data_IF_856444357583
#
_entry.id   IF_856444357583
#
_cell.length_a   1.000
_cell.length_b   1.000
_cell.length_c   1.000
_cell.angle_alpha   90.00
_cell.angle_beta   90.00
_cell.angle_gamma   90.00
#
_symmetry.space_group_name_H-M   'P 1'
#
loop_
_entity.id
_entity.type
_entity.pdbx_description
1 polymer ?
#
# COMPACT_ATOMS: atom_id res chain seq x y z
N UNK A 1 -27.96 -14.80 -24.14
CA UNK A 1 -27.27 -14.01 -22.94
C UNK A 1 -25.42 -15.01 -22.98
N UNK A 2 -24.82 -14.11 -24.11
CA UNK A 2 -23.78 -14.27 -24.43
C UNK A 2 -22.41 -13.76 -23.15
N UNK A 3 -21.73 -14.54 -23.02
CA UNK A 3 -20.57 -14.30 -21.94
C UNK A 3 -19.98 -13.32 -22.73
N UNK A 4 -19.83 -12.46 -21.98
CA UNK A 4 -18.71 -11.52 -22.56
C UNK A 4 -17.49 -11.79 -22.05
N UNK A 5 -16.42 -11.90 -23.54
CA UNK A 5 -15.25 -12.91 -23.41
C UNK A 5 -14.11 -12.04 -22.48
N UNK A 6 -13.66 -12.59 -21.72
CA UNK A 6 -12.43 -12.39 -20.74
C UNK A 6 -11.25 -11.56 -21.05
N UNK A 7 -11.12 -10.53 -20.96
CA UNK A 7 -10.28 -9.46 -21.42
C UNK A 7 -8.98 -10.07 -21.21
N UNK A 8 -8.40 -10.80 -20.51
CA UNK A 8 -6.98 -11.09 -19.79
C UNK A 8 -7.12 -12.11 -20.52
N UNK A 9 -6.05 -12.17 -21.97
CA UNK A 9 -5.42 -13.04 -22.45
C UNK A 9 -4.20 -13.85 -21.45
N UNK A 10 -3.84 -14.95 -21.14
CA UNK A 10 -3.07 -15.64 -20.61
C UNK A 10 -1.90 -15.22 -21.20
N UNK A 11 -0.88 -14.30 -20.92
CA UNK A 11 0.17 -13.91 -21.11
C UNK A 11 1.03 -13.60 -20.03
N UNK A 12 1.03 -13.63 -18.63
CA UNK A 12 1.44 -13.75 -17.17
C UNK A 12 1.76 -15.35 -17.34
N UNK A 13 2.62 -15.69 -17.55
CA UNK A 13 3.29 -17.01 -16.87
C UNK A 13 3.96 -16.28 -15.16
N UNK A 14 2.90 -16.91 -14.37
CA UNK A 14 3.26 -17.03 -12.86
C UNK A 14 4.36 -17.49 -12.78
N UNK A 15 5.73 -16.60 -12.20
CA UNK A 15 6.44 -16.78 -11.73
C UNK A 15 6.57 -17.72 -10.84
N UNK A 16 6.74 -18.73 -11.10
CA UNK A 16 6.64 -20.49 -10.48
C UNK A 16 6.93 -20.06 -8.91
N UNK A 17 6.44 -20.07 -8.09
CA UNK A 17 7.01 -19.62 -6.88
C UNK A 17 8.36 -20.79 -6.08
N UNK A 18 9.22 -20.24 -6.39
CA UNK A 18 10.92 -21.20 -5.93
C UNK A 18 10.37 -21.69 -4.60
N UNK A 19 10.16 -22.65 -3.50
CA UNK A 19 10.14 -23.01 -2.08
C UNK A 19 10.91 -21.94 -1.65
N UNK A 20 12.01 -21.43 -1.95
CA UNK A 20 12.81 -20.73 -1.30
C UNK A 20 12.84 -19.21 -1.54
N UNK A 21 11.60 -18.77 -2.42
CA UNK A 21 11.39 -17.22 -1.96
C UNK A 21 10.37 -16.77 -0.98
N UNK A 22 10.69 -15.48 -0.38
CA UNK A 22 10.52 -14.73 0.98
C UNK A 22 9.03 -14.45 0.07
N UNK A 23 8.20 -15.05 0.67
CA UNK A 23 6.29 -14.17 0.60
C UNK A 23 6.58 -12.39 0.80
N UNK A 24 5.64 -12.13 0.33
CA UNK A 24 5.28 -10.24 0.32
C UNK A 24 4.80 -10.45 1.55
N UNK A 25 3.94 -11.15 2.51
CA UNK A 25 3.40 -11.13 3.78
C UNK A 25 5.04 -11.19 5.06
N UNK A 26 5.55 -12.27 4.40
CA UNK A 26 7.04 -12.65 5.06
C UNK A 26 7.67 -11.59 5.25
N UNK A 27 7.59 -10.29 3.99
CA UNK A 27 8.75 -9.23 3.92
C UNK A 27 8.03 -7.88 4.88
N UNK A 28 6.80 -8.14 4.78
CA UNK A 28 6.16 -7.07 5.30
C UNK A 28 6.17 -7.18 7.38
N UNK A 29 5.65 -8.72 7.47
CA UNK A 29 6.01 -8.84 9.02
C UNK A 29 7.65 -8.73 9.44
N UNK A 30 8.76 -9.22 8.62
CA UNK A 30 9.98 -9.12 8.88
C UNK A 30 10.40 -7.70 9.42
N UNK A 31 10.34 -7.90 11.04
CA UNK A 31 11.09 -6.12 11.39
C UNK A 31 12.36 -6.44 11.72
N UNK A 32 12.99 -5.42 11.59
CA UNK A 32 14.77 -5.27 11.62
C UNK A 32 15.07 -4.33 12.77
N UNK A 33 13.91 -3.80 13.03
CA UNK A 33 13.62 -2.45 14.14
C UNK A 33 14.05 -1.02 13.41
N UNK A 34 13.57 -1.41 11.94
CA UNK A 34 13.57 -0.05 10.98
C UNK A 34 11.97 -0.18 10.59
N UNK A 35 11.72 1.51 10.68
CA UNK A 35 10.43 1.69 9.58
C UNK A 35 10.63 1.46 8.22
N UNK A 36 9.92 1.00 8.01
CA UNK A 36 10.08 1.11 5.65
C UNK A 36 9.35 1.99 4.98
N UNK A 37 9.39 1.93 4.09
CA UNK A 37 8.02 3.13 3.31
C UNK A 37 7.86 2.71 2.40
N UNK A 38 6.54 3.08 1.84
CA UNK A 38 5.71 2.33 0.56
C UNK A 38 5.39 3.96 0.21
N UNK A 39 5.25 3.74 -1.41
CA UNK A 39 4.84 4.57 -2.36
C UNK A 39 3.81 4.65 -2.77
N UNK A 40 2.57 5.18 -2.62
CA UNK A 40 1.33 4.61 -3.13
C UNK A 40 0.97 5.48 -4.60
N UNK A 41 0.37 4.82 -5.89
CA UNK A 41 0.60 5.26 -6.46
C UNK A 41 -0.91 5.13 -7.43
N UNK A 42 -1.85 6.69 -7.14
CA UNK A 42 -3.23 6.11 -7.40
C UNK A 42 -3.09 6.48 -9.25
N UNK A 43 -3.56 5.69 -9.91
CA UNK A 43 -3.40 5.32 -11.08
C UNK A 43 -4.87 6.01 -12.04
N UNK A 44 -5.40 7.02 -11.07
CA UNK A 44 -6.43 7.95 -11.53
C UNK A 44 -5.71 8.79 -12.02
N UNK A 45 -4.68 8.87 -11.13
CA UNK A 45 -3.69 10.69 -11.57
C UNK A 45 -2.50 10.54 -12.45
N UNK A 46 -2.50 9.66 -13.10
CA UNK A 46 -1.53 9.81 -14.21
C UNK A 46 -1.24 8.57 -15.14
N UNK A 47 -0.77 8.74 -16.25
CA UNK A 47 -0.60 8.17 -17.36
C UNK A 47 0.22 6.38 -16.81
N UNK A 48 0.28 5.53 -17.19
CA UNK A 48 0.62 4.31 -16.34
C UNK A 48 2.49 4.44 -16.58
N UNK A 49 3.32 5.09 -17.63
CA UNK A 49 4.25 4.97 -18.03
C UNK A 49 4.81 6.18 -17.24
N UNK A 50 3.78 7.43 -16.90
CA UNK A 50 4.38 7.96 -15.71
C UNK A 50 4.32 7.66 -14.49
N UNK A 51 3.51 6.80 -14.33
CA UNK A 51 3.28 6.06 -12.37
C UNK A 51 4.88 4.82 -12.75
N UNK A 52 5.03 4.48 -13.51
CA UNK A 52 6.48 3.57 -13.55
C UNK A 52 7.60 4.37 -13.29
N UNK A 53 7.55 5.80 -14.16
CA UNK A 53 8.74 6.64 -13.62
C UNK A 53 9.05 7.36 -12.68
N UNK A 54 7.74 7.31 -11.83
CA UNK A 54 7.51 7.75 -10.65
C UNK A 54 7.75 7.01 -9.53
N UNK A 55 7.45 5.45 -9.98
CA UNK A 55 7.81 4.08 -8.95
C UNK A 55 9.38 4.28 -9.05
N UNK A 56 10.06 4.33 -10.24
CA UNK A 56 11.52 3.75 -9.98
C UNK A 56 12.42 4.98 -9.34
N UNK A 57 12.16 6.19 -9.07
CA UNK A 57 12.69 6.89 -8.40
C UNK A 57 12.33 7.09 -7.03
N UNK A 58 10.65 6.57 -6.59
CA UNK A 58 10.70 5.94 -5.46
C UNK A 58 11.47 4.71 -5.03
N UNK A 59 11.29 3.86 -5.59
CA UNK A 59 12.51 2.50 -5.37
C UNK A 59 14.10 2.98 -5.40
N UNK A 60 14.49 4.30 -6.14
CA UNK A 60 15.75 4.49 -5.93
C UNK A 60 16.21 5.61 -4.76
N UNK A 61 15.34 6.18 -4.09
CA UNK A 61 15.20 6.26 -3.22
C UNK A 61 15.26 6.16 -1.68
N UNK A 62 14.61 4.56 -1.78
CA UNK A 62 14.80 3.26 -0.94
C UNK A 62 13.47 3.17 -0.86
N UNK A 63 12.42 3.08 -1.44
CA UNK A 63 10.81 2.71 -1.15
C UNK A 63 11.21 1.07 -0.99
N UNK A 64 10.33 0.32 -0.22
CA UNK A 64 10.61 -1.12 -0.23
C UNK A 64 9.08 -1.48 -0.76
N UNK A 65 8.26 -0.86 -1.00
CA UNK A 65 6.66 -1.66 -1.17
C UNK A 65 6.18 -0.50 -2.10
N UNK A 66 5.70 -0.70 -3.42
CA UNK A 66 4.84 -0.12 -4.39
C UNK A 66 3.42 0.03 -4.14
N UNK A 67 2.46 1.04 -3.48
CA UNK A 67 1.03 0.15 -3.63
C UNK A 67 0.61 1.17 -4.70
N UNK A 68 -0.75 0.53 -5.43
CA UNK A 68 -1.00 0.78 -6.28
C UNK A 68 -2.76 0.40 -6.66
N UNK A 69 -3.18 1.96 -6.47
CA UNK A 69 -4.73 2.02 -5.91
C UNK A 69 -5.23 3.22 -5.67
N UNK A 70 -6.05 3.77 -4.57
CA UNK A 70 -6.48 4.99 -4.54
C UNK A 70 -8.04 4.55 -3.72
N UNK A 71 -8.45 5.93 -3.07
CA UNK A 71 -9.80 5.80 -2.91
C UNK A 71 -10.94 6.41 -3.82
N UNK A 72 -10.46 6.03 -5.22
CA UNK A 72 -11.08 6.65 -6.19
C UNK A 72 -11.89 5.84 -7.38
N UNK A 73 -12.54 5.98 -7.70
CA UNK A 73 -13.81 4.49 -8.80
C UNK A 73 -12.95 4.49 -9.95
N UNK A 74 -11.16 3.97 -10.10
CA UNK A 74 -10.63 3.44 -11.23
C UNK A 74 -11.21 2.09 -11.69
N UNK A 75 -11.13 2.22 -13.16
CA UNK A 75 -11.47 0.90 -13.68
C UNK A 75 -9.94 -0.21 -13.91
N UNK A 76 -10.73 -1.42 -13.78
CA UNK A 76 -9.19 -2.22 -13.59
C UNK A 76 -8.40 -2.84 -14.93
N UNK A 77 -8.94 -2.01 -16.22
CA UNK A 77 -8.21 -1.87 -17.28
C UNK A 77 -7.00 -0.73 -16.67
N UNK A 78 -7.59 0.30 -16.17
CA UNK A 78 -6.22 1.28 -15.75
C UNK A 78 -5.17 0.68 -14.82
N UNK A 79 -5.54 0.13 -13.72
CA UNK A 79 -5.17 -0.54 -12.71
C UNK A 79 -4.37 -1.54 -12.94
N UNK A 80 -4.15 -2.42 -14.08
CA UNK A 80 -3.84 -3.43 -14.74
C UNK A 80 -2.40 -3.01 -15.73
N UNK A 81 -3.06 -1.45 -16.16
CA UNK A 81 -1.83 -1.46 -17.08
C UNK A 81 -0.64 -0.43 -16.88
N UNK A 82 -1.49 0.21 -15.52
CA UNK A 82 -0.50 0.78 -14.26
C UNK A 82 0.38 -0.19 -13.73
N UNK A 83 -0.39 -1.43 -13.11
CA UNK A 83 1.05 -2.41 -12.78
C UNK A 83 1.77 -3.04 -13.79
N UNK A 84 1.05 -3.48 -14.42
CA UNK A 84 2.10 -3.80 -16.06
C UNK A 84 3.49 -3.01 -16.11
N UNK A 85 3.27 -1.75 -16.19
CA UNK A 85 3.74 -0.70 -16.72
C UNK A 85 4.94 -0.38 -15.57
N UNK A 86 4.49 -0.65 -14.56
CA UNK A 86 5.61 -0.82 -12.80
C UNK A 86 6.48 -1.70 -12.74
N UNK A 87 5.58 -3.16 -13.41
CA UNK A 87 6.40 -4.30 -12.78
C UNK A 87 7.41 -4.44 -14.59
N UNK A 88 7.15 -4.00 -15.58
CA UNK A 88 8.20 -4.04 -16.90
C UNK A 88 9.49 -3.11 -16.32
N UNK A 89 9.42 -2.22 -15.56
CA UNK A 89 10.62 -1.06 -15.16
C UNK A 89 11.02 -1.82 -14.32
N UNK A 90 10.70 -2.67 -13.57
CA UNK A 90 11.32 -3.21 -12.72
C UNK A 90 12.18 -3.73 -12.86
N UNK A 91 11.61 -4.99 -13.56
CA UNK A 91 12.53 -5.99 -14.36
C UNK A 91 13.77 -5.60 -14.88
N UNK A 92 12.97 -4.71 -16.05
CA UNK A 92 14.61 -3.83 -16.50
C UNK A 92 15.16 -3.61 -15.88
N UNK A 93 14.93 -2.86 -14.93
CA UNK A 93 15.99 -2.27 -14.12
C UNK A 93 17.00 -3.72 -13.67
N UNK A 94 16.42 -4.25 -12.76
CA UNK A 94 16.60 -5.98 -12.33
C UNK A 94 17.51 -6.51 -13.51
N UNK A 95 17.20 -6.84 -14.63
CA UNK A 95 18.24 -7.63 -15.51
C UNK A 95 19.29 -6.27 -15.64
N UNK A 96 19.53 -5.18 -15.51
CA UNK A 96 20.15 -3.99 -16.31
C UNK A 96 21.66 -4.61 -15.15
N UNK A 97 20.53 -4.44 -13.70
CA UNK A 97 21.67 -4.64 -12.67
C UNK A 97 22.21 -5.70 -12.41
N UNK A 98 22.04 -7.00 -12.97
CA UNK A 98 22.42 -8.09 -12.91
C UNK A 98 23.79 -7.93 -14.14
N UNK A 99 23.90 -7.38 -15.04
CA UNK A 99 25.05 -7.38 -15.98
C UNK A 99 26.02 -6.36 -15.45
N UNK A 100 25.72 -5.99 -14.41
CA UNK A 100 26.79 -5.01 -13.55
C UNK A 100 27.56 -5.82 -12.12
N UNK A 101 28.63 -6.31 -12.53
CA UNK A 101 29.05 -7.04 -11.38
C UNK A 101 29.02 -6.47 -10.11
N UNK A 102 29.39 -5.25 -10.14
CA UNK A 102 29.04 -4.14 -8.58
C UNK A 102 27.94 -3.60 -8.81
N UNK A 103 26.78 -3.72 -9.07
CA UNK A 103 25.34 -3.39 -9.12
C UNK A 103 24.71 -4.20 -8.03
N UNK A 104 23.67 -3.40 -7.23
CA UNK A 104 23.04 -4.05 -6.35
C UNK A 104 21.94 -3.96 -6.76
N UNK A 105 21.51 -5.32 -7.01
CA UNK A 105 20.52 -6.07 -7.88
C UNK A 105 19.38 -6.16 -6.89
N UNK A 106 19.70 -6.32 -5.65
CA UNK A 106 18.87 -6.42 -4.32
C UNK A 106 17.55 -4.78 -4.26
N UNK A 107 18.35 -4.01 -4.62
CA UNK A 107 17.13 -3.04 -4.35
C UNK A 107 16.02 -2.61 -5.75
N UNK A 108 16.21 -3.14 -6.86
CA UNK A 108 14.93 -3.43 -7.56
C UNK A 108 14.23 -4.65 -7.39
N UNK A 109 14.32 -5.43 -6.23
CA UNK A 109 13.16 -6.51 -5.94
C UNK A 109 12.16 -6.18 -5.10
N UNK A 110 11.06 -5.14 -5.19
CA UNK A 110 10.31 -4.14 -4.64
C UNK A 110 9.03 -5.07 -5.11
N UNK A 111 8.54 -5.16 -4.53
CA UNK A 111 6.84 -5.80 -4.72
C UNK A 111 5.47 -4.81 -5.24
N UNK A 112 4.80 -5.32 -5.40
CA UNK A 112 3.67 -4.23 -6.53
C UNK A 112 2.46 -4.95 -5.73
N UNK A 113 2.01 -4.08 -4.73
CA UNK A 113 0.71 -4.22 -4.27
C UNK A 113 -0.51 -3.86 -4.39
N UNK A 114 -1.41 -4.74 -5.04
CA UNK A 114 -3.17 -3.57 -4.85
C UNK A 114 -3.35 -3.12 -3.62
N UNK A 115 -3.53 -1.54 -3.44
CA UNK A 115 -4.29 -1.06 -2.61
C UNK A 115 -5.87 -0.38 -3.38
N UNK A 116 -6.95 -1.76 -3.57
CA UNK A 116 -8.17 -1.22 -4.33
C UNK A 116 -9.00 -0.58 -3.35
N UNK A 117 -9.38 0.23 -3.91
CA UNK A 117 -10.83 0.59 -3.60
C UNK A 117 -12.68 -0.02 -3.38
N UNK A 118 -11.72 -1.28 -4.35
CA UNK A 118 -13.27 -1.99 -4.05
C UNK A 118 -12.50 -3.86 -5.13
N UNK A 119 -13.44 -4.40 -5.52
CA UNK A 119 -13.35 -5.34 -6.37
C UNK A 119 -13.34 -4.92 -7.84
N UNK A 120 -13.53 -3.94 -8.24
CA UNK A 120 -13.18 -3.33 -9.50
C UNK A 120 -11.86 -2.95 -9.87
N UNK A 121 -11.17 -2.70 -9.04
CA UNK A 121 -10.08 -2.28 -9.11
C UNK A 121 -8.43 -3.34 -8.89
N UNK A 122 -8.33 -4.59 -9.14
CA UNK A 122 -7.86 -5.77 -9.83
C UNK A 122 -7.18 -6.04 -10.64
N UNK A 123 -6.16 -6.28 -10.38
CA UNK A 123 -4.87 -6.92 -11.71
C UNK A 123 -3.92 -8.06 -11.23
N UNK A 124 -3.96 -8.94 -12.27
CA UNK A 124 -3.18 -9.83 -12.23
C UNK A 124 -1.60 -9.49 -12.39
N UNK A 125 -1.42 -8.44 -12.90
CA UNK A 125 -0.10 -8.24 -12.67
C UNK A 125 0.93 -7.84 -11.38
N UNK A 126 0.02 -7.78 -10.00
CA UNK A 126 0.29 -7.56 -8.63
C UNK A 126 1.00 -8.64 -8.42
N UNK A 127 2.01 -8.12 -7.14
CA UNK A 127 2.89 -9.55 -6.47
C UNK A 127 1.51 -10.00 -5.37
N UNK A 128 0.75 -8.87 -4.57
CA UNK A 128 -0.01 -8.84 -3.81
C UNK A 128 -0.92 -8.22 -3.81
N UNK A 129 -1.82 -8.28 -2.69
CA UNK A 129 -3.11 -7.58 -2.16
C UNK A 129 -3.30 -6.91 -0.75
N UNK A 130 -3.49 -5.87 -0.56
CA UNK A 130 -4.02 -5.63 0.81
C UNK A 130 -5.30 -6.38 0.73
N UNK A 131 -5.37 -7.40 1.55
CA UNK A 131 -6.90 -8.11 1.78
C UNK A 131 -7.48 -7.03 2.93
N UNK A 132 -8.02 -6.35 2.45
CA UNK A 132 -8.21 -5.23 3.78
C UNK A 132 -10.08 -4.84 4.24
N UNK A 133 -9.81 -5.16 5.28
CA UNK A 133 -11.70 -4.73 5.82
C UNK A 133 -11.40 -3.28 6.45
N UNK A 134 -12.09 -2.51 6.00
CA UNK A 134 -12.23 -0.93 6.54
C UNK A 134 -13.29 -1.41 7.98
N UNK A 135 -12.46 -1.26 9.08
CA UNK A 135 -12.99 -2.03 10.47
C UNK A 135 -13.93 -1.22 11.02
N UNK A 136 -13.99 0.34 10.75
CA UNK A 136 -14.95 1.22 11.21
C UNK A 136 -15.90 1.94 10.00
N UNK A 137 -16.14 1.15 9.12
CA UNK A 137 -17.15 1.90 7.94
C UNK A 137 -18.47 1.30 8.64
N UNK A 138 -19.59 2.12 8.62
CA UNK A 138 -21.01 1.22 8.34
C UNK A 138 -21.48 0.92 7.71
N UNK A 139 -20.65 0.56 6.38
CA UNK A 139 -21.17 -0.18 4.97
C UNK A 139 -20.36 -1.81 5.45
N UNK A 140 -21.60 -2.41 4.85
CA UNK A 140 -21.28 -3.99 4.75
C UNK A 140 -20.33 -4.58 3.75
N UNK A 141 -20.30 -3.45 2.75
CA UNK A 141 -19.77 -3.85 1.11
C UNK A 141 -18.41 -3.43 1.66
N UNK A 142 -17.72 -2.46 2.75
CA UNK A 142 -16.18 -2.17 2.72
C UNK A 142 -15.88 -3.38 4.14
N UNK A 143 -16.85 -3.57 5.05
CA UNK A 143 -16.44 -4.79 5.48
C UNK A 143 -16.07 -6.37 5.21
N UNK A 144 -17.34 -6.70 4.51
CA UNK A 144 -16.68 -7.89 3.76
C UNK A 144 -17.20 -8.00 2.27
N UNK A 145 -17.68 -7.01 1.80
CA UNK A 145 -18.68 -7.08 0.69
C UNK A 145 -17.91 -7.02 -0.46
N UNK A 146 -16.73 -6.11 -0.36
CA UNK A 146 -15.86 -5.91 -1.46
C UNK A 146 -15.01 -7.21 -1.66
N UNK A 147 -14.17 -7.51 -0.45
CA UNK A 147 -13.57 -9.03 -0.11
C UNK A 147 -14.04 -10.22 -0.88
N UNK A 148 -15.49 -10.47 -0.46
CA UNK A 148 -16.28 -11.88 -1.14
C UNK A 148 -16.46 -11.29 -2.62
N UNK A 149 -16.30 -10.32 -3.56
CA UNK A 149 -16.46 -9.68 -4.76
C UNK A 149 -15.25 -10.43 -5.39
N UNK A 150 -14.15 -10.04 -4.74
CA UNK A 150 -12.86 -9.89 -5.15
C UNK A 150 -11.91 -11.37 -5.10
N UNK A 151 -12.20 -11.85 -3.85
CA UNK A 151 -11.76 -13.44 -3.33
C UNK A 151 -11.37 -14.33 -4.84
N UNK A 152 -12.48 -14.40 -5.34
CA UNK A 152 -12.68 -15.78 -6.42
C UNK A 152 -11.24 -15.12 -7.83
N UNK A 153 -11.45 -14.14 -8.37
CA UNK A 153 -10.26 -13.05 -8.76
C UNK A 153 -8.44 -13.59 -8.12
N UNK A 154 -8.78 -12.97 -6.98
CA UNK A 154 -7.47 -13.27 -6.10
C UNK A 154 -6.78 -14.55 -6.17
N UNK A 155 -7.87 -15.98 -5.86
CA UNK A 155 -7.81 -17.30 -5.72
C UNK A 155 -7.16 -17.46 -7.25
N UNK A 156 -8.22 -17.23 -8.58
CA UNK A 156 -7.98 -17.79 -9.54
C UNK A 156 -6.64 -17.38 -10.13
N UNK A 157 -5.96 -16.18 -9.71
CA UNK A 157 -4.78 -15.73 -10.01
C UNK A 157 -3.70 -15.63 -9.34
N UNK A 158 -3.67 -16.00 -8.25
CA UNK A 158 -3.00 -16.44 -7.21
C UNK A 158 -1.60 -15.28 -6.85
N UNK A 159 -2.77 -13.90 -6.94
CA UNK A 159 -2.22 -12.44 -5.85
C UNK A 159 -1.99 -12.94 -4.73
N UNK A 160 -1.23 -12.57 -4.11
CA UNK A 160 -0.87 -12.47 -2.94
C UNK A 160 -1.87 -11.82 -1.95
N UNK A 161 -2.66 -12.64 -0.88
CA UNK A 161 -3.52 -11.66 0.31
C UNK A 161 -2.93 -11.65 1.15
N UNK A 162 -2.44 -10.28 1.43
CA UNK A 162 -1.90 -9.40 2.67
C UNK A 162 -2.85 -9.46 3.92
N UNK A 163 -3.60 -10.06 4.86
CA UNK A 163 -4.62 -9.80 5.29
C UNK A 163 -4.81 -8.30 6.52
N UNK A 164 -5.51 -7.74 6.26
CA UNK A 164 -5.35 -5.86 7.10
C UNK A 164 -6.67 -5.75 7.28
N UNK A 165 -6.62 -5.02 8.75
CA UNK A 165 -7.29 -4.09 9.60
C UNK A 165 -7.11 -2.95 9.30
N UNK A 166 -7.88 -2.26 8.33
CA UNK A 166 -7.69 -0.59 7.76
C UNK A 166 -8.94 0.19 8.63
N UNK A 167 -8.27 1.08 9.31
CA UNK A 167 -8.94 2.25 10.31
C UNK A 167 -8.60 3.63 10.11
N UNK A 168 -9.92 4.30 10.16
CA UNK A 168 -9.61 5.39 9.26
C UNK A 168 -9.68 6.55 10.82
N UNK A 169 -8.79 7.50 10.71
CA UNK A 169 -8.69 8.29 12.09
C UNK A 169 -8.92 9.67 11.65
N UNK A 170 -9.33 10.77 12.00
CA UNK A 170 -9.50 11.68 11.65
C UNK A 170 -8.30 12.27 11.31
N UNK A 171 -8.63 13.38 10.39
CA UNK A 171 -9.32 13.94 9.50
C UNK A 171 -10.50 13.40 8.48
N UNK A 172 -9.96 11.98 8.39
CA UNK A 172 -10.99 10.66 7.39
C UNK A 172 -10.54 11.27 5.86
N UNK A 173 -10.40 12.61 5.63
CA UNK A 173 -10.19 12.44 4.19
C UNK A 173 -11.31 11.74 3.18
N UNK A 174 -11.03 11.71 2.10
CA UNK A 174 -12.15 11.16 0.77
C UNK A 174 -12.33 9.88 1.28
N UNK A 175 -11.70 8.51 1.90
CA UNK A 175 -11.81 7.86 2.36
C UNK A 175 -12.69 7.27 3.65
N UNK A 176 -12.30 8.29 4.41
CA UNK A 176 -13.71 8.37 5.34
C UNK A 176 -15.18 8.54 4.70
N UNK A 177 -14.99 9.23 4.03
CA UNK A 177 -16.23 9.81 3.26
C UNK A 177 -16.99 8.37 2.31
N UNK A 178 -15.90 8.09 1.47
CA UNK A 178 -16.49 6.97 0.81
C UNK A 178 -16.99 5.74 1.51
N UNK A 179 -16.03 5.52 2.34
CA UNK A 179 -15.88 3.94 3.30
C UNK A 179 -17.06 4.56 4.09
N UNK A 180 -17.66 5.51 4.62
CA UNK A 180 -18.75 5.94 5.47
C UNK A 180 -18.35 5.32 6.91
N UNK A 181 -16.86 5.61 7.54
CA UNK A 181 -15.81 5.73 8.36
C UNK A 181 -16.55 6.65 9.53
N UNK A 182 -16.45 6.11 10.52
CA UNK A 182 -16.98 6.70 11.97
C UNK A 182 -15.23 6.96 12.63
N UNK A 183 -14.86 7.89 12.07
CA UNK A 183 -13.29 8.35 12.06
C UNK A 183 -13.05 8.08 13.80
N UNK A 184 -11.75 7.63 14.46
CA UNK A 184 -11.58 7.81 15.25
C UNK A 184 -10.86 8.97 15.48
N UNK A 185 -11.42 9.67 16.56
CA UNK A 185 -10.48 10.97 16.84
C UNK A 185 -9.65 11.09 17.36
N UNK A 186 -8.70 11.89 17.53
CA UNK A 186 -7.26 12.08 17.69
C UNK A 186 -6.88 11.94 19.31
N UNK A 187 -8.06 12.27 20.25
CA UNK A 187 -7.34 11.64 21.62
C UNK A 187 -8.12 10.40 21.85
N UNK A 188 -8.91 9.47 21.02
CA UNK A 188 -9.56 8.17 21.13
C UNK A 188 -9.04 6.91 21.09
N UNK A 189 -7.66 7.01 22.28
CA UNK A 189 -6.60 6.16 22.15
C UNK A 189 -7.22 4.69 22.58
N UNK A 190 -8.53 4.53 23.26
CA UNK A 190 -9.18 3.48 23.57
C UNK A 190 -10.26 2.85 22.60
N UNK A 191 -10.72 3.60 21.76
CA UNK A 191 -10.81 2.82 20.21
C UNK A 191 -10.07 2.51 19.35
N UNK A 192 -8.96 2.72 19.34
CA UNK A 192 -8.01 2.49 18.28
C UNK A 192 -6.97 1.37 19.03
N UNK A 193 -7.43 1.34 20.15
CA UNK A 193 -6.62 0.06 20.58
C UNK A 193 -7.80 -1.35 20.77
N UNK A 194 -9.03 -0.82 20.63
CA UNK A 194 -10.21 -2.00 20.79
C UNK A 194 -9.89 -2.13 19.03
N UNK A 195 -10.29 -1.62 18.36
CA UNK A 195 -9.73 -1.77 16.63
C UNK A 195 -8.55 -2.85 16.33
N UNK A 196 -6.88 -2.33 17.26
CA UNK A 196 -6.24 -3.33 17.14
C UNK A 196 -6.01 -4.70 17.65
N UNK A 197 -6.63 -4.87 18.46
CA UNK A 197 -7.22 -6.18 19.39
C UNK A 197 -7.93 -7.16 18.60
N UNK A 198 -9.16 -6.59 17.66
CA UNK A 198 -9.64 -7.05 17.06
C UNK A 198 -9.40 -7.44 16.12
N UNK A 199 -8.42 -6.39 15.45
CA UNK A 199 -7.47 -6.90 14.22
C UNK A 199 -6.90 -8.43 14.05
N UNK A 200 -6.58 -8.16 15.29
CA UNK A 200 -5.41 -9.46 16.30
C UNK A 200 -6.21 -10.98 16.08
N UNK A 201 -7.47 -10.74 16.56
CA UNK A 201 -8.04 -11.50 16.99
C UNK A 201 -9.10 -11.81 16.06
N UNK A 202 -9.28 -11.19 14.52
CA UNK A 202 -9.61 -11.76 13.49
C UNK A 202 -8.47 -12.67 12.72
N UNK A 203 -7.49 -12.55 13.19
CA UNK A 203 -6.04 -13.03 12.60
C UNK A 203 -5.47 -12.24 11.06
N UNK A 204 -5.80 -11.05 11.16
CA UNK A 204 -4.83 -10.11 10.19
C UNK A 204 -3.39 -9.93 10.58
N UNK A 205 -2.67 -10.09 9.72
CA UNK A 205 -1.21 -9.79 9.65
C UNK A 205 -0.83 -7.95 9.88
N UNK A 206 -2.01 -6.67 9.52
CA UNK A 206 -1.42 -5.99 8.83
C UNK A 206 -2.56 -5.19 9.98
N UNK A 207 -2.26 -4.07 10.23
CA UNK A 207 -3.31 -2.82 11.02
C UNK A 207 -2.80 -1.87 10.02
N UNK A 208 -3.63 -0.82 9.82
CA UNK A 208 -3.36 0.01 8.97
C UNK A 208 -4.39 1.37 9.44
N UNK A 209 -3.36 2.40 9.89
CA UNK A 209 -4.22 3.59 10.77
C UNK A 209 -4.09 4.58 9.17
N UNK A 210 -5.11 5.44 9.05
CA UNK A 210 -5.20 6.73 7.88
C UNK A 210 -5.92 7.43 8.65
N UNK A 211 -5.63 8.82 7.97
CA UNK A 211 -5.72 9.98 8.22
C UNK A 211 -6.35 10.55 6.72
N UNK A 212 -6.40 9.76 5.65
CA UNK A 212 -6.98 10.52 4.68
C UNK A 212 -5.95 11.05 3.98
N UNK A 213 -6.07 10.40 2.02
CA UNK A 213 -4.82 11.27 0.83
C UNK A 213 -5.22 12.56 1.10
N UNK A 214 -4.26 13.16 1.40
CA UNK A 214 -4.11 14.81 1.30
C UNK A 214 -4.71 15.59 2.62
N UNK A 215 -4.92 14.67 3.58
CA UNK A 215 -5.23 15.16 4.78
C UNK A 215 -4.21 16.51 5.21
N UNK A 216 -4.91 17.51 6.06
CA UNK A 216 -3.80 18.38 6.70
C UNK A 216 -3.05 18.12 7.55
N UNK A 217 -3.25 17.63 8.34
CA UNK A 217 -2.71 16.54 9.95
C UNK A 217 -2.76 15.23 9.51
N UNK A 218 -1.74 15.03 10.04
CA UNK A 218 -1.64 12.69 10.05
C UNK A 218 -2.01 12.59 11.11
N UNK A 219 -2.13 11.27 11.12
CA UNK A 219 -2.81 10.38 12.05
C UNK A 219 -1.49 10.76 13.70
N UNK A 220 -2.54 10.82 14.71
CA UNK A 220 -1.89 11.51 16.06
C UNK A 220 -1.30 10.53 16.31
N UNK A 221 0.02 10.66 16.56
CA UNK A 221 0.84 9.99 17.12
C UNK A 221 0.20 9.34 18.36
N UNK A 222 -0.34 9.88 19.62
CA UNK A 222 -0.74 8.96 20.82
C UNK A 222 -1.91 7.43 20.23
N UNK A 223 -2.34 7.53 19.22
CA UNK A 223 -3.25 6.76 18.22
C UNK A 223 -2.25 5.26 17.88
N UNK A 224 -0.96 6.26 17.17
CA UNK A 224 -0.01 4.94 16.88
C UNK A 224 0.36 4.49 17.76
N UNK A 225 1.06 5.08 19.13
CA UNK A 225 1.82 4.22 20.34
C UNK A 225 0.13 3.55 20.81
N UNK A 226 -0.48 3.92 20.91
CA UNK A 226 -1.47 3.21 21.71
C UNK A 226 -1.93 1.71 20.82
N UNK A 227 -2.26 1.82 19.48
CA UNK A 227 -2.33 1.07 18.62
C UNK A 227 -0.66 -0.42 18.46
N UNK A 228 0.20 0.33 18.65
CA UNK A 228 1.54 -0.49 18.89
C UNK A 228 1.68 -1.46 20.39
N UNK A 229 1.02 -1.19 21.27
CA UNK A 229 0.61 -2.08 22.57
C UNK A 229 -0.13 -3.91 22.26
N UNK A 230 -0.18 -3.64 20.77
CA UNK A 230 -0.98 -5.05 20.75
C UNK A 230 0.43 -5.34 19.80
N UNK A 231 0.70 -6.55 20.08
CA UNK A 231 1.91 -7.18 19.46
C UNK A 231 1.19 -8.23 18.58
N UNK A 232 1.60 -8.69 17.36
CA UNK A 232 1.63 -9.29 16.51
C UNK A 232 1.26 -8.87 15.21
N UNK A 233 0.80 -7.85 14.45
CA UNK A 233 0.42 -6.92 14.03
C UNK A 233 1.75 -5.96 13.38
N UNK A 234 1.86 -5.75 12.21
CA UNK A 234 2.61 -4.81 11.62
C UNK A 234 1.63 -3.57 11.11
N UNK A 235 2.23 -2.86 11.78
CA UNK A 235 1.78 -1.44 11.67
C UNK A 235 1.83 -0.38 11.05
N UNK A 236 1.43 -0.31 10.13
CA UNK A 236 1.29 0.39 8.72
C UNK A 236 0.38 2.33 9.25
N UNK A 237 0.84 3.27 8.64
CA UNK A 237 0.63 4.83 9.07
C UNK A 237 0.89 5.27 7.56
N UNK A 238 -0.69 6.36 7.19
CA UNK A 238 -0.61 7.02 6.35
C UNK A 238 -1.22 7.88 6.39
N UNK A 239 -1.67 9.00 5.51
CA UNK A 239 -2.36 10.43 5.36
C UNK A 239 -1.40 11.33 5.79
N UNK A 240 -2.01 12.59 5.38
CA UNK A 240 -1.17 13.78 5.86
C UNK A 240 -0.14 14.03 6.18
N UNK A 241 0.95 12.67 6.09
CA UNK A 241 3.09 12.31 6.20
C UNK A 241 3.21 13.89 4.91
N UNK A 242 3.33 14.88 5.38
CA UNK A 242 3.95 15.83 3.59
C UNK A 242 5.34 16.58 4.44
N UNK A 243 6.37 15.95 5.62
CA UNK A 243 7.43 16.37 6.05
C UNK A 243 7.97 15.55 6.58
N UNK A 244 9.50 15.27 6.68
CA UNK A 244 10.39 14.39 7.41
C UNK A 244 10.00 14.45 8.67
N UNK A 245 9.79 15.38 9.47
CA UNK A 245 9.41 15.61 11.43
C UNK A 245 8.14 14.55 11.31
N UNK A 246 6.80 14.44 10.11
CA UNK A 246 5.62 13.78 10.62
C UNK A 246 6.13 12.44 10.44
N UNK A 247 7.11 12.31 9.47
CA UNK A 247 7.67 10.34 9.36
C UNK A 247 8.21 10.24 10.82
N UNK A 248 8.91 11.23 11.25
CA UNK A 248 10.11 10.81 12.20
C UNK A 248 8.94 10.97 13.77
N UNK A 249 7.80 11.43 13.64
CA UNK A 249 7.06 11.31 14.85
C UNK A 249 6.58 9.78 14.74
N UNK A 250 5.53 9.54 13.31
CA UNK A 250 4.77 8.19 13.11
C UNK A 250 6.01 6.93 13.67
N UNK A 251 6.85 7.47 13.31
CA UNK A 251 7.84 6.14 13.52
C UNK A 251 8.23 6.03 14.87
N UNK A 252 8.87 7.38 15.39
CA UNK A 252 8.95 7.27 16.89
C UNK A 252 7.58 6.46 17.92
N UNK A 253 6.34 6.93 17.48
CA UNK A 253 5.16 6.45 17.80
C UNK A 253 5.27 5.13 17.85
N UNK A 254 5.89 4.04 16.76
CA UNK A 254 6.14 3.06 16.34
C UNK A 254 5.30 2.15 15.35
N UNK A 255 5.12 3.40 14.46
CA UNK A 255 5.00 2.51 12.90
C UNK A 255 5.99 2.06 12.10
N UNK A 256 5.40 0.43 11.81
CA UNK A 256 6.68 -0.06 11.07
C UNK A 256 7.02 0.05 9.88
N UNK A 257 5.68 0.76 9.18
CA UNK A 257 5.44 1.22 7.93
C UNK A 257 4.79 2.42 7.84
N UNK A 258 5.65 3.32 6.99
CA UNK A 258 5.06 4.61 6.28
C UNK A 258 4.76 4.84 4.65
N UNK A 259 3.17 5.15 4.90
CA UNK A 259 2.67 5.43 3.61
C UNK A 259 2.43 6.35 2.60
N UNK A 260 2.99 7.08 1.39
CA UNK A 260 3.16 8.59 1.07
C UNK A 260 2.26 8.17 -0.32
N UNK A 261 1.27 8.99 -0.66
CA UNK A 261 0.49 9.21 -1.69
C UNK A 261 1.24 10.40 -2.73
N UNK A 262 0.63 11.68 -2.05
CA UNK A 262 0.04 12.97 -2.18
C UNK A 262 1.38 13.14 -2.91
N UNK A 263 2.68 13.15 -2.62
CA UNK A 263 3.74 13.71 -2.57
C UNK A 263 4.33 13.18 -4.18
N UNK A 264 3.68 11.91 -4.97
CA UNK A 264 4.21 11.27 -5.55
C UNK A 264 2.94 12.35 -6.69
N UNK A 265 1.94 12.40 -6.28
CA UNK A 265 1.25 13.37 -7.18
C UNK A 265 1.06 14.81 -7.47
N UNK A 266 1.70 15.46 -6.95
CA UNK A 266 1.80 17.03 -7.00
C UNK A 266 3.41 17.43 -7.31
N UNK A 267 4.12 16.15 -7.52
CA UNK A 267 5.45 16.93 -8.72
C UNK A 267 5.40 16.08 -10.21
N UNK A 268 5.39 17.54 -10.99
CA UNK A 268 5.38 17.30 -12.19
C UNK A 268 6.70 16.71 -12.87
N UNK A 269 7.71 17.41 -12.13
CA UNK A 269 9.11 17.12 -12.57
C UNK A 269 9.69 15.70 -11.62
N UNK A 270 10.70 14.63 -12.64
CA UNK A 270 11.02 13.60 -11.22
C UNK A 270 12.18 14.35 -10.56
N UNK A 271 12.85 15.10 -10.99
CA UNK A 271 13.68 15.59 -10.22
C UNK A 271 13.51 16.44 -8.43
N UNK A 272 12.29 16.80 -8.70
CA UNK A 272 11.59 17.51 -7.74
C UNK A 272 11.26 16.70 -6.90
N UNK A 273 10.50 15.34 -7.31
CA UNK A 273 10.02 14.42 -6.83
C UNK A 273 10.84 13.51 -5.78
N UNK A 274 12.20 13.29 -7.05
CA UNK A 274 13.36 13.07 -5.89
C UNK A 274 13.79 13.81 -4.64
N UNK A 275 14.21 14.94 -4.23
CA UNK A 275 14.41 15.77 -3.71
C UNK A 275 13.66 16.11 -2.41
N UNK A 276 11.83 15.84 -2.86
CA UNK A 276 10.75 15.66 -1.70
C UNK A 276 10.66 14.37 -1.29
N UNK A 277 11.17 13.09 -1.71
CA UNK A 277 11.09 12.03 -1.48
C UNK A 277 11.50 11.25 -0.97
N UNK A 278 13.21 11.46 -1.13
CA UNK A 278 14.31 11.15 -0.29
C UNK A 278 14.27 11.16 0.88
N UNK A 279 14.10 12.64 1.41
CA UNK A 279 14.40 13.10 2.84
C UNK A 279 13.16 12.53 3.59
N UNK A 280 11.78 12.28 3.26
CA UNK A 280 10.99 11.42 3.90
C UNK A 280 11.46 9.94 3.96
N UNK A 281 11.64 9.29 2.88
CA UNK A 281 11.97 7.64 3.52
C UNK A 281 13.04 7.81 3.96
N UNK A 282 13.93 8.39 4.12
CA UNK A 282 15.62 8.60 5.24
C UNK A 282 15.56 8.86 6.65
N UNK A 283 13.99 9.51 6.66
CA UNK A 283 13.04 10.13 8.25
C UNK A 283 12.96 8.77 8.96
N UNK A 284 12.64 7.83 7.60
CA UNK A 284 12.11 6.34 8.51
C UNK A 284 13.15 4.93 9.25
N UNK A 285 14.64 5.56 8.68
CA UNK A 285 15.27 4.98 9.95
C UNK A 285 16.86 5.22 9.57
#
# INVERSE_FOLDING_TARGET
MEAEGNAYAPAVQHRAMNTTETTVLQRVMATDGRARHVTLIDPAKQPPEVAAQRAMVAVECGTSLIFVGGSTDTPDDVVHATCVAIQEALELRMFAASQDPEGDSLHWDVPVVLFPGGAHALSPAADAITFMMLMNSTKRAFLVGEQVRGAPFIDRFGVEPLPTGYVVCAPGGRVGEVGEAELIQPDDVDAVHAYALCAKMYGFSLLYLEAGSGADTPVNPALIERARTVEGLALMVGGGLRTPSDVKRAVHAGADWIVTGTITEESDDLAALRERLQPMIEACG
#
